data_IF_259627447725
#
_entry.id   IF_259627447725
#
_cell.length_a   1.000
_cell.length_b   1.000
_cell.length_c   1.000
_cell.angle_alpha   90.00
_cell.angle_beta   90.00
_cell.angle_gamma   90.00
#
_symmetry.space_group_name_H-M   'P 1'
#
loop_
_entity.id
_entity.type
_entity.pdbx_description
1 polymer ?
#
# COMPACT_ATOMS: atom_id res chain seq x y z
N UNK A 1 0.31 2.62 27.81
CA UNK A 1 1.65 1.79 27.76
C UNK A 1 2.83 2.97 27.51
N UNK A 2 2.78 4.17 27.25
CA UNK A 2 3.74 4.98 26.90
C UNK A 2 4.73 5.05 28.63
N UNK A 3 3.37 5.38 29.46
CA UNK A 3 4.03 6.36 30.71
C UNK A 3 4.58 4.83 31.73
N UNK A 4 4.63 3.93 31.38
CA UNK A 4 5.24 3.01 32.22
C UNK A 4 6.78 2.90 31.95
N UNK A 5 7.00 2.68 30.70
CA UNK A 5 8.49 2.91 29.93
C UNK A 5 9.28 4.04 30.30
N UNK A 6 8.97 5.29 30.81
CA UNK A 6 9.38 6.37 31.20
C UNK A 6 10.35 6.04 32.75
N UNK A 7 9.45 5.17 33.29
CA UNK A 7 9.74 5.18 34.63
C UNK A 7 10.82 3.98 35.07
N UNK A 8 11.75 3.56 33.83
CA UNK A 8 12.84 2.76 33.39
C UNK A 8 13.96 3.05 32.98
N UNK A 9 14.75 3.03 33.95
CA UNK A 9 16.09 3.38 33.49
C UNK A 9 17.41 3.00 33.60
N UNK A 10 18.76 3.19 33.32
CA UNK A 10 19.89 2.60 33.59
C UNK A 10 20.84 2.98 34.98
N UNK A 11 19.88 3.70 35.43
CA UNK A 11 21.18 4.63 36.22
C UNK A 11 20.41 4.94 38.27
N UNK A 12 19.31 3.87 38.02
CA UNK A 12 18.84 3.11 39.31
C UNK A 12 19.45 1.83 40.34
N UNK A 13 19.87 2.41 41.10
CA UNK A 13 20.11 1.15 42.22
C UNK A 13 19.46 -0.08 42.03
N UNK A 14 18.50 -0.21 41.09
CA UNK A 14 17.82 -1.47 41.02
C UNK A 14 17.89 -2.08 39.44
N UNK A 15 18.51 -3.14 39.63
CA UNK A 15 18.42 -3.85 38.15
C UNK A 15 17.11 -3.52 37.36
N UNK A 16 17.04 -3.70 35.99
CA UNK A 16 16.49 -3.25 34.94
C UNK A 16 14.95 -4.59 34.93
N UNK A 17 15.62 -5.25 35.19
CA UNK A 17 14.32 -6.85 35.36
C UNK A 17 13.73 -6.33 36.91
N UNK A 18 13.87 -6.19 37.48
CA UNK A 18 13.35 -5.62 38.54
C UNK A 18 12.25 -4.92 38.70
N UNK A 19 12.82 -3.67 37.63
CA UNK A 19 11.83 -3.12 37.13
C UNK A 19 10.78 -3.00 36.38
N UNK A 20 11.34 -3.64 35.47
CA UNK A 20 10.19 -4.24 34.74
C UNK A 20 9.08 -5.07 35.14
N UNK A 21 9.87 -6.13 36.36
CA UNK A 21 8.24 -6.37 37.19
C UNK A 21 7.78 -5.30 38.01
N UNK A 22 8.09 -4.55 38.48
CA UNK A 22 7.64 -3.38 39.53
C UNK A 22 6.11 -2.85 38.73
N UNK A 23 6.43 -2.39 37.49
CA UNK A 23 6.39 -1.38 36.57
C UNK A 23 5.31 -2.38 35.62
N UNK A 24 5.47 -3.82 35.54
CA UNK A 24 4.43 -4.55 34.73
C UNK A 24 4.55 -4.32 33.55
N UNK A 25 5.40 -3.47 33.09
CA UNK A 25 6.18 -3.76 31.76
C UNK A 25 7.26 -4.76 31.39
N UNK A 26 7.14 -5.62 29.93
CA UNK A 26 8.08 -6.56 29.64
C UNK A 26 8.81 -5.72 28.95
N UNK A 27 9.97 -6.52 29.78
CA UNK A 27 11.58 -6.61 29.06
C UNK A 27 11.74 -6.16 27.57
N UNK A 28 10.91 -7.12 26.81
CA UNK A 28 11.11 -6.43 25.68
C UNK A 28 10.73 -5.14 25.21
N UNK A 29 9.67 -4.12 25.71
CA UNK A 29 9.35 -2.88 25.59
C UNK A 29 10.47 -1.91 25.85
N UNK A 30 11.58 -2.36 26.71
CA UNK A 30 12.16 -1.44 27.69
C UNK A 30 13.63 -1.54 26.21
N UNK A 31 14.37 -2.57 25.87
CA UNK A 31 15.37 -3.13 24.71
C UNK A 31 14.70 -2.45 23.07
N UNK A 32 13.14 -2.45 23.08
CA UNK A 32 12.74 -2.06 22.13
C UNK A 32 13.06 -0.58 21.48
N UNK A 33 14.00 -0.09 21.08
CA UNK A 33 14.29 0.65 20.31
C UNK A 33 13.47 1.19 19.09
N UNK A 34 11.54 2.37 19.20
CA UNK A 34 11.47 1.93 18.12
C UNK A 34 12.50 2.99 17.01
N UNK A 35 12.59 2.19 15.77
CA UNK A 35 13.39 2.30 14.68
C UNK A 35 12.40 4.03 14.29
N UNK A 36 13.30 4.92 15.06
CA UNK A 36 13.17 6.46 14.07
C UNK A 36 13.19 6.41 13.26
N UNK A 37 12.20 6.27 12.02
CA UNK A 37 12.74 6.98 10.72
C UNK A 37 12.83 7.74 10.32
N UNK A 38 14.20 8.38 11.01
CA UNK A 38 15.25 9.25 10.35
C UNK A 38 15.42 9.29 8.67
N UNK A 39 14.37 9.82 8.43
CA UNK A 39 14.47 10.07 6.53
C UNK A 39 15.47 10.57 6.04
N UNK A 40 16.51 9.80 6.02
CA UNK A 40 17.79 9.95 5.07
C UNK A 40 17.80 10.77 3.85
N UNK A 41 18.26 11.73 3.84
CA UNK A 41 17.94 13.07 2.79
C UNK A 41 17.41 12.29 1.33
N UNK A 42 17.85 11.25 0.75
CA UNK A 42 17.61 10.37 -0.50
C UNK A 42 16.42 10.24 -0.01
N UNK A 43 15.82 9.70 1.06
CA UNK A 43 14.43 8.97 1.51
C UNK A 43 13.37 10.03 0.65
N UNK A 44 13.30 11.07 1.46
CA UNK A 44 12.64 12.57 1.05
C UNK A 44 12.50 12.05 -0.53
N UNK A 45 13.44 12.29 -1.29
CA UNK A 45 13.35 12.95 -2.79
C UNK A 45 12.67 11.53 -3.23
N UNK A 46 12.85 10.30 -3.02
CA UNK A 46 11.92 8.82 -3.27
C UNK A 46 10.41 9.49 -3.05
N UNK A 47 10.40 9.94 -2.12
CA UNK A 47 9.06 10.02 -1.70
C UNK A 47 8.30 10.53 -1.95
N UNK A 48 9.12 11.94 -2.53
CA UNK A 48 8.39 12.87 -3.56
C UNK A 48 8.15 12.49 -5.17
N UNK A 49 9.19 11.59 -5.42
CA UNK A 49 8.79 10.88 -6.63
C UNK A 49 8.02 9.83 -7.09
N UNK A 50 8.09 8.97 -6.10
CA UNK A 50 6.81 8.12 -5.99
C UNK A 50 5.51 9.10 -5.73
N UNK A 51 5.32 9.61 -4.69
CA UNK A 51 3.79 10.40 -4.80
C UNK A 51 3.62 10.95 -6.41
N UNK A 52 4.37 12.19 -6.81
CA UNK A 52 4.18 12.64 -8.40
C UNK A 52 4.01 11.62 -9.64
N UNK A 53 4.52 10.27 -9.45
CA UNK A 53 4.63 9.60 -9.94
C UNK A 53 3.52 8.70 -10.20
N UNK A 54 2.51 8.33 -9.03
CA UNK A 54 1.73 7.70 -8.46
C UNK A 54 0.61 8.54 -9.33
N UNK A 55 0.84 9.93 -8.44
CA UNK A 55 -0.36 10.82 -8.93
C UNK A 55 -0.83 10.91 -10.83
N UNK A 56 0.26 10.58 -11.31
CA UNK A 56 0.09 10.80 -12.97
C UNK A 56 0.01 9.56 -13.51
N UNK A 57 -0.14 7.92 -12.43
CA UNK A 57 -0.60 6.75 -13.05
C UNK A 57 -0.67 6.39 -11.75
N UNK A 58 -2.15 6.21 -11.34
CA UNK A 58 -2.39 5.69 -10.10
C UNK A 58 -2.49 3.80 -10.39
N UNK A 59 -2.13 3.67 -11.25
CA UNK A 59 -2.15 1.88 -10.89
C UNK A 59 -0.66 1.33 -11.21
N UNK A 60 0.13 2.21 -10.96
CA UNK A 60 1.51 1.67 -10.73
C UNK A 60 1.93 1.15 -9.49
N UNK A 61 2.06 -0.45 -9.63
CA UNK A 61 3.02 -1.25 -8.50
C UNK A 61 4.22 -0.80 -8.28
N UNK A 62 4.92 -1.26 -7.18
CA UNK A 62 6.13 -1.91 -6.58
C UNK A 62 7.37 -1.71 -8.26
N UNK A 63 7.04 -2.63 -9.07
CA UNK A 63 7.47 -2.99 -9.70
C UNK A 63 7.90 -2.03 -10.76
N UNK A 64 6.73 -1.21 -11.74
CA UNK A 64 7.01 -0.55 -11.95
C UNK A 64 7.18 0.71 -11.44
N UNK A 65 6.84 1.47 -10.58
CA UNK A 65 7.56 2.57 -9.80
C UNK A 65 9.21 2.60 -9.78
N UNK A 66 9.62 1.10 -9.38
CA UNK A 66 11.54 0.64 -9.33
C UNK A 66 12.02 1.21 -10.73
N UNK A 67 11.12 0.80 -11.50
CA UNK A 67 11.73 1.15 -13.11
C UNK A 67 11.65 2.58 -13.23
N UNK A 68 10.15 3.45 -12.91
CA UNK A 68 10.60 5.07 -13.10
C UNK A 68 11.75 5.24 -12.08
N UNK A 69 12.00 4.95 -11.09
CA UNK A 69 13.12 5.68 -9.96
C UNK A 69 13.92 5.42 -10.80
N UNK A 70 14.60 4.18 -11.57
CA UNK A 70 15.74 3.70 -11.90
C UNK A 70 16.49 4.99 -13.06
N UNK A 71 15.26 4.83 -14.23
CA UNK A 71 15.15 5.89 -15.02
C UNK A 71 15.20 7.60 -14.81
N UNK A 72 14.95 7.87 -13.44
CA UNK A 72 15.29 9.23 -13.17
C UNK A 72 16.52 9.05 -12.60
N UNK A 73 17.78 8.06 -12.92
CA UNK A 73 18.74 7.82 -12.44
C UNK A 73 19.11 6.98 -10.97
N UNK A 74 18.24 7.07 -9.80
CA UNK A 74 18.28 6.21 -8.87
C UNK A 74 18.28 4.76 -8.45
N UNK A 75 19.49 4.68 -8.25
CA UNK A 75 19.54 2.61 -8.09
C UNK A 75 19.02 2.51 -6.75
N UNK A 76 17.34 2.25 -6.90
CA UNK A 76 16.97 1.52 -5.46
C UNK A 76 16.30 0.19 -6.05
N UNK A 77 16.29 -0.65 -4.92
CA UNK A 77 15.88 -1.80 -4.91
C UNK A 77 13.91 -2.26 -5.16
N UNK A 78 13.46 -2.71 -5.62
CA UNK A 78 12.17 -3.15 -5.08
C UNK A 78 11.49 -3.37 -3.70
N UNK A 79 12.29 -3.65 -2.50
CA UNK A 79 11.74 -3.97 -1.42
C UNK A 79 11.81 -2.41 -0.87
N UNK A 80 12.53 -1.67 -1.35
CA UNK A 80 13.28 -0.16 -0.84
C UNK A 80 11.45 0.74 -1.47
N UNK A 81 11.23 0.76 -2.20
CA UNK A 81 10.15 0.99 -2.90
C UNK A 81 9.05 0.56 -2.55
N UNK A 82 8.45 -0.61 -2.17
CA UNK A 82 7.43 -1.15 -1.67
C UNK A 82 7.28 -0.75 -0.12
N UNK A 83 8.43 -0.36 0.71
CA UNK A 83 8.33 0.15 1.68
C UNK A 83 7.85 1.60 1.60
N UNK A 84 8.63 2.56 1.27
CA UNK A 84 8.01 3.48 0.66
C UNK A 84 6.74 4.00 0.51
N UNK A 85 6.06 3.09 -0.51
CA UNK A 85 4.78 2.73 -1.04
C UNK A 85 3.69 3.14 -0.12
N UNK A 86 4.30 1.96 0.89
CA UNK A 86 3.41 1.16 2.08
C UNK A 86 3.45 2.55 3.53
N UNK A 87 4.21 3.56 3.14
CA UNK A 87 4.56 4.49 4.37
C UNK A 87 3.75 5.67 3.60
N UNK A 88 3.34 5.78 2.39
CA UNK A 88 2.59 6.62 1.64
C UNK A 88 1.10 5.92 1.53
N UNK A 89 0.67 5.07 2.24
CA UNK A 89 -0.65 4.35 1.70
C UNK A 89 -1.10 4.21 0.56
N UNK A 90 0.22 4.22 -0.64
CA UNK A 90 -0.02 3.58 -1.39
C UNK A 90 0.00 1.90 -2.26
N UNK A 91 -0.87 1.44 -2.83
CA UNK A 91 -0.98 0.46 -3.32
C UNK A 91 -1.20 0.03 -5.04
N UNK A 92 -0.57 -0.38 -5.64
CA UNK A 92 -0.47 -1.01 -7.31
C UNK A 92 -2.20 -1.28 -7.30
N UNK A 93 -2.86 -1.04 -8.42
CA UNK A 93 -3.71 -1.11 -9.02
C UNK A 93 -3.39 -2.05 -10.10
N UNK A 94 -3.22 -3.53 -10.02
CA UNK A 94 -3.52 -4.37 -11.14
C UNK A 94 -5.03 -5.32 -11.42
N UNK A 95 -4.96 -6.14 -12.33
CA UNK A 95 -5.96 -6.89 -12.32
C UNK A 95 -5.19 -7.97 -11.87
N UNK A 96 -6.44 -8.69 -11.27
CA UNK A 96 -5.97 -9.99 -10.60
C UNK A 96 -5.53 -11.12 -11.61
N UNK A 97 -5.31 -12.36 -11.43
CA UNK A 97 -5.25 -13.35 -12.06
C UNK A 97 -6.49 -13.69 -12.71
N UNK A 98 -6.92 -14.42 -13.74
CA UNK A 98 -8.65 -14.94 -13.83
C UNK A 98 -9.69 -14.38 -14.03
N UNK A 99 -9.22 -12.71 -14.40
CA UNK A 99 -10.42 -11.51 -14.85
C UNK A 99 -11.75 -12.53 -15.70
N UNK A 100 -11.28 -12.77 -16.32
CA UNK A 100 -12.21 -14.31 -17.50
C UNK A 100 -13.25 -14.88 -16.67
N UNK A 101 -12.39 -15.31 -15.35
CA UNK A 101 -13.95 -16.19 -14.92
C UNK A 101 -14.80 -15.64 -13.55
N UNK A 102 -15.80 -16.03 -14.32
CA UNK A 102 -16.36 -15.22 -13.65
C UNK A 102 -17.07 -16.10 -11.92
N UNK A 103 -16.86 -15.00 -10.68
CA UNK A 103 -17.02 -15.80 -9.74
C UNK A 103 -18.28 -16.83 -9.32
N UNK A 104 -18.12 -17.81 -9.01
CA UNK A 104 -19.42 -18.98 -8.81
C UNK A 104 -20.38 -18.45 -8.41
N UNK A 105 -21.01 -17.35 -7.01
CA UNK A 105 -21.50 -17.15 -6.85
C UNK A 105 -21.95 -15.87 -7.21
N UNK A 106 -21.70 -15.25 -8.65
CA UNK A 106 -21.49 -14.19 -9.28
C UNK A 106 -22.78 -14.86 -9.88
N UNK A 107 -24.51 -14.20 -10.13
CA UNK A 107 -25.45 -14.20 -10.85
C UNK A 107 -25.33 -14.19 -12.51
N UNK A 108 -25.35 -14.70 -13.10
CA UNK A 108 -25.63 -14.66 -14.44
C UNK A 108 -27.07 -14.32 -14.85
N UNK A 109 -26.91 -13.13 -15.31
CA UNK A 109 -28.56 -12.23 -15.51
C UNK A 109 -28.90 -12.61 -16.80
N UNK A 110 -30.29 -13.05 -17.35
CA UNK A 110 -30.49 -13.47 -18.88
C UNK A 110 -30.22 -12.16 -19.33
N UNK A 111 -30.15 -12.32 -20.72
CA UNK A 111 -29.86 -10.95 -21.74
C UNK A 111 -30.82 -10.51 -22.32
N UNK A 112 -31.79 -9.78 -22.00
CA UNK A 112 -32.70 -9.62 -22.31
C UNK A 112 -33.41 -9.49 -23.59
N UNK A 113 -32.79 -8.59 -24.37
CA UNK A 113 -32.70 -8.47 -25.73
C UNK A 113 -32.56 -9.38 -26.97
N UNK A 114 -32.22 -10.57 -26.27
CA UNK A 114 -32.56 -11.82 -26.88
C UNK A 114 -33.61 -12.04 -27.96
N UNK A 115 -33.82 -11.86 -28.80
CA UNK A 115 -34.88 -12.42 -30.08
C UNK A 115 -35.50 -10.68 -29.84
N UNK A 116 -35.35 -9.65 -29.53
CA UNK A 116 -36.21 -8.62 -29.63
C UNK A 116 -35.74 -8.16 -31.32
N UNK A 117 -36.73 -7.99 -32.23
CA UNK A 117 -36.27 -7.04 -33.18
C UNK A 117 -36.12 -5.70 -33.59
N UNK A 118 -35.94 -4.97 -33.31
CA UNK A 118 -35.37 -3.73 -33.43
C UNK A 118 -35.65 -2.85 -34.23
N UNK A 119 -36.63 -2.43 -34.95
CA UNK A 119 -37.23 -1.89 -35.96
C UNK A 119 -37.52 -0.71 -35.74
N UNK A 120 -37.29 0.45 -35.03
CA UNK A 120 -36.85 1.44 -35.10
C UNK A 120 -36.30 2.51 -34.36
N UNK A 121 -35.29 3.94 -34.63
CA UNK A 121 -34.71 4.43 -33.82
C UNK A 121 -34.90 4.28 -32.11
N UNK A 122 -33.70 4.83 -31.13
CA UNK A 122 -34.56 4.50 -29.98
C UNK A 122 -35.30 3.45 -29.36
N UNK A 123 -35.17 2.45 -29.57
CA UNK A 123 -35.45 1.28 -28.95
C UNK A 123 -34.93 0.23 -28.34
N UNK A 124 -33.24 0.62 -28.25
CA UNK A 124 -32.07 -0.64 -27.86
C UNK A 124 -30.99 0.71 -27.78
N UNK A 125 -30.44 0.78 -26.24
CA UNK A 125 -29.61 1.36 -26.59
C UNK A 125 -28.09 0.47 -26.03
N UNK A 126 -27.02 0.66 -26.58
CA UNK A 126 -25.57 0.21 -26.37
C UNK A 126 -24.69 1.20 -25.83
N UNK A 127 -23.90 0.94 -24.61
CA UNK A 127 -22.62 1.83 -24.14
C UNK A 127 -21.40 1.02 -23.51
N UNK A 128 -20.37 1.37 -24.34
CA UNK A 128 -18.96 0.95 -23.56
C UNK A 128 -18.38 2.22 -23.18
N UNK A 129 -17.61 1.04 -22.49
CA UNK A 129 -16.42 2.54 -21.81
C UNK A 129 -15.30 2.26 -22.34
N UNK A 130 -14.71 2.90 -23.39
CA UNK A 130 -13.07 2.61 -23.40
C UNK A 130 -12.26 3.61 -22.61
N UNK A 131 -11.44 2.95 -21.77
CA UNK A 131 -10.13 3.55 -20.70
C UNK A 131 -9.38 4.08 -22.13
N UNK A 132 -9.11 5.36 -21.85
CA UNK A 132 -7.56 6.15 -22.72
C UNK A 132 -6.29 4.98 -22.58
N UNK A 133 -5.32 4.75 -23.71
CA UNK A 133 -4.44 4.37 -23.33
C UNK A 133 -3.23 5.66 -23.31
#
# INVERSE_FOLDING_TARGET
MKTRRSWIGSDESIPITRQCELTGASRSTFYHKPSVIMLDPDEKVLLDLIDEEFTRHPFYGSRRMSHYIRQQGYQVNRKRVQRLMRVLSLAGMAPGPKTSEPHPEHRVYPYLLRGVNVTHPNQVWSADISVPQ
#
